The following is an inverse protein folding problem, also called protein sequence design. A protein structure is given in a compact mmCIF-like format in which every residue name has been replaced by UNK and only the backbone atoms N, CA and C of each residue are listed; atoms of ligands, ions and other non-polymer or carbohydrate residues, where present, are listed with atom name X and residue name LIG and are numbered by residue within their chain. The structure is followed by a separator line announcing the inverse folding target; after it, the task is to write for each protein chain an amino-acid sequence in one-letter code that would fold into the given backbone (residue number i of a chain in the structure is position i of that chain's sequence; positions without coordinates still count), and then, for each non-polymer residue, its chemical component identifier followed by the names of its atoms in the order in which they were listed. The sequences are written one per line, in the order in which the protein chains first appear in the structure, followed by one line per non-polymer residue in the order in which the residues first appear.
data_IF_410851397210
#
_entry.id   IF_410851397210
#
_cell.length_a   1.000
_cell.length_b   1.000
_cell.length_c   1.000
_cell.angle_alpha   90.00
_cell.angle_beta   90.00
_cell.angle_gamma   90.00
#
_symmetry.space_group_name_H-M   'P 1'
#
loop_
_entity.id
_entity.type
_entity.pdbx_description
1 polymer ?
#
# COMPACT_ATOMS: atom_id res chain seq x y z
N UNK A 1 -16.93 2.16 -6.76
CA UNK A 1 -18.08 2.68 -7.50
C UNK A 1 -19.52 2.38 -7.67
N UNK A 2 -19.88 1.91 -6.93
CA UNK A 2 -21.26 1.08 -7.06
C UNK A 2 -22.02 2.37 -6.08
N UNK A 3 -21.11 2.44 -4.82
CA UNK A 3 -21.59 2.96 -3.75
C UNK A 3 -22.18 4.55 -4.29
N UNK A 4 -21.97 5.39 -5.47
CA UNK A 4 -21.89 6.76 -6.36
C UNK A 4 -23.65 6.84 -6.60
N UNK A 5 -23.51 5.49 -7.66
CA UNK A 5 -25.25 5.05 -8.17
C UNK A 5 -26.40 4.95 -7.73
N UNK A 6 -26.15 3.92 -6.58
CA UNK A 6 -27.06 4.15 -5.60
C UNK A 6 -27.74 5.50 -4.72
N UNK A 7 -26.85 6.06 -3.88
CA UNK A 7 -26.77 6.90 -3.66
C UNK A 7 -27.49 8.34 -4.44
N UNK A 8 -27.12 8.56 -5.52
CA UNK A 8 -27.61 9.41 -6.75
C UNK A 8 -29.06 9.16 -6.80
N UNK A 9 -29.72 8.21 -7.25
CA UNK A 9 -30.69 7.27 -7.89
C UNK A 9 -32.18 7.59 -6.25
N UNK A 10 -31.04 7.53 -4.66
CA UNK A 10 -32.24 7.84 -4.46
C UNK A 10 -31.86 9.20 -3.65
N UNK A 11 -31.48 9.95 -3.92
CA UNK A 11 -31.36 11.50 -3.77
C UNK A 11 -32.38 12.02 -5.26
N UNK A 12 -32.20 11.13 -6.55
CA UNK A 12 -33.33 11.97 -7.06
C UNK A 12 -34.24 10.88 -7.36
N UNK A 13 -34.94 10.47 -6.80
CA UNK A 13 -35.96 10.08 -6.52
C UNK A 13 -37.05 11.16 -5.51
N UNK A 14 -36.39 11.41 -4.77
CA UNK A 14 -36.36 12.50 -3.75
C UNK A 14 -36.73 14.24 -4.06
N UNK A 15 -36.25 14.23 -5.02
CA UNK A 15 -36.08 15.51 -6.02
C UNK A 15 -35.44 16.07 -5.64
N UNK A 16 -33.84 15.33 -5.25
CA UNK A 16 -32.97 16.21 -5.13
C UNK A 16 -31.87 16.15 -6.18
N UNK A 17 -31.03 17.33 -7.13
CA UNK A 17 -31.07 17.13 -8.02
C UNK A 17 -29.17 18.02 -7.82
N UNK A 18 -28.95 18.66 -7.00
CA UNK A 18 -27.99 19.41 -6.68
C UNK A 18 -27.91 19.63 -5.03
N UNK A 19 -26.21 19.77 -4.71
CA UNK A 19 -25.85 20.03 -3.63
C UNK A 19 -25.89 21.07 -2.76
N UNK A 20 -26.79 22.15 -3.48
CA UNK A 20 -27.37 22.98 -2.76
C UNK A 20 -29.12 22.04 -1.57
N UNK A 21 -29.58 21.36 -2.62
CA UNK A 21 -30.77 20.96 -2.55
C UNK A 21 -30.51 20.10 -1.41
N UNK A 22 -29.34 19.14 -1.41
CA UNK A 22 -28.94 18.15 -0.46
C UNK A 22 -28.20 18.91 0.96
N UNK A 23 -27.96 20.24 0.87
CA UNK A 23 -27.77 20.88 2.44
C UNK A 23 -28.84 21.02 2.74
N UNK A 24 -30.08 21.04 2.46
CA UNK A 24 -31.42 21.50 3.22
C UNK A 24 -32.05 20.15 3.40
N UNK A 25 -31.56 19.28 3.32
CA UNK A 25 -32.36 17.52 3.69
C UNK A 25 -32.05 17.82 5.46
N UNK A 26 -32.81 17.17 5.95
CA UNK A 26 -32.79 17.21 7.59
C UNK A 26 -31.52 16.36 7.76
N UNK A 27 -31.05 16.42 9.08
CA UNK A 27 -29.81 15.53 9.72
C UNK A 27 -30.17 14.03 9.70
N UNK A 28 -31.10 14.01 10.23
CA UNK A 28 -31.79 12.71 10.47
C UNK A 28 -31.94 11.91 9.54
N UNK A 29 -32.60 12.43 9.01
CA UNK A 29 -32.72 11.54 7.20
C UNK A 29 -31.17 11.05 6.40
N UNK A 30 -30.63 12.13 6.31
CA UNK A 30 -28.97 11.87 5.87
C UNK A 30 -28.28 10.64 6.99
N UNK A 31 -28.55 10.58 8.10
CA UNK A 31 -27.46 9.76 8.60
C UNK A 31 -28.65 8.52 8.83
N UNK A 32 -29.79 8.70 8.92
CA UNK A 32 -30.60 7.34 7.96
C UNK A 32 -30.16 6.61 7.08
N UNK A 33 -29.99 7.35 6.01
CA UNK A 33 -29.74 6.90 4.61
C UNK A 33 -28.05 6.96 4.22
N UNK A 34 -27.51 7.38 4.54
CA UNK A 34 -26.58 7.90 4.06
C UNK A 34 -25.01 8.00 5.13
N UNK A 35 -25.61 7.30 6.41
CA UNK A 35 -24.77 7.21 7.56
C UNK A 35 -24.27 8.63 7.91
N UNK A 36 -23.17 8.54 8.83
CA UNK A 36 -22.16 9.70 9.28
C UNK A 36 -21.59 10.56 8.35
N UNK A 37 -21.10 9.69 7.43
CA UNK A 37 -20.14 10.08 5.89
C UNK A 37 -21.14 11.30 5.14
N UNK A 38 -22.73 10.80 5.44
CA UNK A 38 -23.11 11.89 4.53
C UNK A 38 -23.49 12.77 5.21
N UNK A 39 -23.69 13.33 6.66
CA UNK A 39 -23.77 14.32 7.24
C UNK A 39 -22.41 15.09 7.15
N UNK A 40 -21.49 14.22 7.14
CA UNK A 40 -19.69 15.06 6.77
C UNK A 40 -19.87 15.73 5.85
N UNK A 41 -19.97 15.32 4.63
CA UNK A 41 -20.41 15.31 3.27
C UNK A 41 -21.08 16.93 3.28
N UNK A 42 -22.28 16.78 4.17
CA UNK A 42 -23.56 18.12 4.17
C UNK A 42 -22.39 19.26 4.87
N UNK A 43 -21.71 19.22 5.80
CA UNK A 43 -21.30 20.29 6.53
C UNK A 43 -19.89 20.58 5.76
N UNK A 44 -19.43 19.55 5.10
CA UNK A 44 -18.23 20.16 4.26
C UNK A 44 -18.57 20.82 2.62
N UNK A 45 -20.05 20.70 2.19
CA UNK A 45 -20.72 21.41 1.10
C UNK A 45 -21.12 22.99 1.80
N UNK A 46 -21.72 22.96 3.10
CA UNK A 46 -21.57 24.11 4.22
C UNK A 46 -20.72 24.80 4.61
N UNK A 47 -19.48 24.62 3.89
CA UNK A 47 -18.40 25.32 4.50
C UNK A 47 -17.91 25.29 5.70
N UNK A 48 -18.53 24.22 6.57
CA UNK A 48 -18.29 23.72 7.71
C UNK A 48 -17.05 22.81 8.34
N UNK A 49 -16.46 22.77 8.09
CA UNK A 49 -14.90 22.00 8.46
C UNK A 49 -15.53 20.81 8.99
N UNK A 50 -15.09 19.76 9.26
CA UNK A 50 -15.50 18.64 9.87
C UNK A 50 -14.12 17.60 10.31
N UNK A 51 -13.12 17.99 9.56
CA UNK A 51 -11.90 17.11 9.66
C UNK A 51 -11.01 18.58 10.13
N UNK A 52 -9.97 18.41 11.09
CA UNK A 52 -9.35 19.02 12.03
C UNK A 52 -8.21 18.77 10.93
N UNK A 53 -6.72 19.42 10.54
CA UNK A 53 -5.80 19.89 10.70
C UNK A 53 -4.93 18.93 11.41
N UNK A 54 -4.30 17.78 10.92
CA UNK A 54 -3.30 17.07 11.69
C UNK A 54 -1.86 17.53 11.91
N UNK A 55 -1.77 18.15 13.27
CA UNK A 55 -0.33 18.67 13.41
C UNK A 55 0.26 17.28 13.61
N UNK A 56 1.06 16.71 12.86
CA UNK A 56 2.62 15.91 12.68
C UNK A 56 1.67 14.55 11.73
N UNK A 57 2.69 13.53 11.65
CA UNK A 57 1.98 12.45 11.29
C UNK A 57 1.99 11.55 12.00
N UNK A 58 0.73 11.14 12.58
CA UNK A 58 0.88 9.37 13.30
C UNK A 58 1.35 8.40 12.65
N UNK A 59 2.60 7.64 13.98
CA UNK A 59 2.89 6.33 13.39
C UNK A 59 1.93 5.25 12.65
N UNK A 60 2.44 5.03 11.18
CA UNK A 60 1.07 4.40 10.94
C UNK A 60 1.10 2.94 11.15
N UNK A 61 0.03 2.06 11.32
CA UNK A 61 -0.08 0.73 12.49
C UNK A 61 0.61 -0.33 11.44
N UNK A 62 0.31 0.09 10.37
CA UNK A 62 0.51 -0.68 9.26
C UNK A 62 1.11 -0.25 8.13
N UNK A 63 2.03 -0.97 7.29
CA UNK A 63 2.96 -0.98 6.05
C UNK A 63 2.74 -1.59 5.04
N UNK A 64 1.78 -0.62 3.33
CA UNK A 64 1.91 -1.70 2.64
C UNK A 64 2.98 -1.27 1.11
N UNK A 65 3.57 -2.32 1.05
CA UNK A 65 3.64 -2.40 -0.70
C UNK A 65 2.91 -3.30 -1.51
N UNK A 66 2.04 -2.33 -2.13
CA UNK A 66 1.59 -3.68 -3.69
C UNK A 66 1.16 -3.06 -4.61
N UNK A 67 1.41 -3.50 -5.77
CA UNK A 67 1.19 -3.46 -7.38
C UNK A 67 0.23 -4.07 -8.29
N UNK A 68 -0.36 -2.96 -8.81
CA UNK A 68 -1.25 -3.98 -10.39
C UNK A 68 0.00 -3.63 -11.19
N UNK A 69 -0.32 -5.42 -11.89
CA UNK A 69 1.00 -5.09 -13.19
C UNK A 69 0.37 -4.81 -14.13
N UNK A 70 1.30 -4.55 -15.30
CA UNK A 70 0.64 -3.65 -16.40
C UNK A 70 -0.31 -5.01 -17.43
N UNK A 71 0.88 -6.07 -17.74
CA UNK A 71 0.35 -7.68 -18.01
C UNK A 71 -0.37 -8.56 -16.38
N UNK A 72 0.00 -9.52 -16.77
CA UNK A 72 -0.98 -10.53 -16.24
C UNK A 72 0.98 -11.48 -15.92
N UNK A 73 1.18 -12.03 -14.74
CA UNK A 73 2.38 -13.06 -14.60
C UNK A 73 1.66 -14.10 -14.20
N UNK A 74 2.50 -14.94 -14.60
CA UNK A 74 1.74 -16.73 -14.50
C UNK A 74 3.29 -17.42 -14.01
N UNK A 75 4.34 -16.90 -13.86
CA UNK A 75 5.48 -17.48 -13.54
C UNK A 75 5.46 -17.33 -12.10
N UNK A 76 6.05 -18.18 -11.40
CA UNK A 76 6.59 -18.21 -9.98
C UNK A 76 8.01 -17.60 -9.76
N UNK A 77 8.91 -17.19 -10.40
CA UNK A 77 10.01 -16.67 -10.69
C UNK A 77 9.61 -14.90 -10.79
N UNK A 78 9.11 -14.74 -11.25
CA UNK A 78 8.58 -13.17 -11.03
C UNK A 78 7.51 -12.85 -10.21
N UNK A 79 7.27 -13.52 -9.87
CA UNK A 79 6.00 -12.90 -8.66
C UNK A 79 7.08 -13.53 -7.42
N UNK A 80 8.17 -13.77 -7.24
CA UNK A 80 9.07 -13.97 -6.03
C UNK A 80 10.24 -12.95 -5.89
N UNK A 81 10.61 -12.19 -7.16
CA UNK A 81 11.28 -10.90 -7.54
C UNK A 81 10.35 -9.58 -6.93
N UNK A 82 9.38 -9.83 -7.38
CA UNK A 82 8.33 -8.60 -7.03
C UNK A 82 8.28 -8.80 -5.26
N UNK A 83 7.62 -9.70 -4.89
CA UNK A 83 7.23 -10.21 -2.98
C UNK A 83 8.20 -9.73 -2.24
N UNK A 84 9.35 -10.15 -2.95
CA UNK A 84 10.57 -9.92 -2.22
C UNK A 84 11.38 -8.25 -2.56
N UNK A 85 11.01 -7.81 -3.45
CA UNK A 85 10.83 -6.17 -3.78
C UNK A 85 10.18 -5.61 -2.51
N UNK A 86 8.56 -6.03 -2.27
CA UNK A 86 7.51 -5.25 -1.28
C UNK A 86 8.04 -5.44 -0.43
N UNK A 87 8.63 -6.74 0.19
CA UNK A 87 8.98 -6.55 0.99
C UNK A 87 9.93 -5.73 1.63
N UNK A 88 11.05 -5.94 0.49
CA UNK A 88 12.24 -5.12 1.47
C UNK A 88 11.80 -3.47 1.07
N UNK A 89 10.58 -3.18 0.46
CA UNK A 89 10.30 -2.01 0.52
C UNK A 89 9.04 -1.34 1.88
N UNK A 90 8.85 -2.31 2.27
CA UNK A 90 7.86 -2.01 3.75
C UNK A 90 8.95 -1.78 5.05
N UNK A 91 10.20 -3.31 4.76
CA UNK A 91 11.07 -2.82 5.55
C UNK A 91 11.62 -1.36 5.86
N UNK A 92 12.69 -0.85 4.48
CA UNK A 92 12.72 0.28 4.39
C UNK A 92 11.97 1.42 5.06
N UNK A 93 10.70 1.32 4.48
CA UNK A 93 9.95 2.24 5.32
C UNK A 93 9.48 2.01 6.95
N UNK A 94 9.47 0.92 7.41
CA UNK A 94 9.51 0.89 8.61
C UNK A 94 10.34 1.01 9.40
N UNK A 95 11.82 0.59 8.67
CA UNK A 95 13.52 1.37 9.18
C UNK A 95 12.74 2.91 9.66
N UNK A 96 12.84 3.90 8.40
CA UNK A 96 12.67 4.80 7.99
C UNK A 96 11.38 5.40 9.68
N UNK A 97 10.51 5.32 9.64
CA UNK A 97 9.84 5.23 11.28
C UNK A 97 10.04 4.50 12.10
N UNK A 98 11.52 3.83 12.42
CA UNK A 98 11.71 3.11 13.45
C UNK A 98 10.57 2.30 14.40
N UNK A 99 10.31 1.31 13.45
CA UNK A 99 9.45 0.21 13.84
C UNK A 99 9.94 -0.94 13.57
N UNK A 100 9.33 -2.20 13.93
CA UNK A 100 9.76 -3.41 13.54
C UNK A 100 8.26 -4.17 13.39
N UNK A 101 7.82 -4.71 12.81
CA UNK A 101 6.66 -5.69 12.15
C UNK A 101 6.75 -6.99 13.23
N UNK A 102 5.28 -7.60 13.57
CA UNK A 102 5.13 -8.98 14.02
C UNK A 102 4.95 -10.28 13.31
N UNK A 103 4.30 -9.43 12.18
CA UNK A 103 3.44 -10.34 11.16
C UNK A 103 3.30 -9.66 9.64
N UNK A 104 3.67 -10.66 8.71
CA UNK A 104 3.42 -9.88 7.63
C UNK A 104 2.26 -10.58 6.30
N UNK A 105 1.55 -10.10 5.71
CA UNK A 105 0.47 -10.66 4.85
C UNK A 105 0.94 -10.74 3.59
N UNK A 106 0.93 -12.02 2.88
CA UNK A 106 1.02 -12.13 1.34
C UNK A 106 -0.04 -12.23 0.48
N UNK A 107 -0.50 -11.57 -0.36
CA UNK A 107 -1.48 -11.72 -1.54
C UNK A 107 -1.45 -11.87 -2.92
N UNK A 108 -2.26 -12.14 -3.45
CA UNK A 108 -2.33 -12.26 -4.86
C UNK A 108 -3.41 -12.51 -5.40
N UNK A 109 -3.59 -11.84 -6.83
CA UNK A 109 -5.05 -11.99 -6.98
C UNK A 109 -5.30 -11.65 -9.02
N UNK A 110 -5.90 -12.03 -9.29
CA UNK A 110 -6.16 -12.27 -11.06
C UNK A 110 -6.87 -11.10 -10.97
N UNK A 111 -7.00 -10.63 -12.68
CA UNK A 111 -7.85 -9.84 -12.97
C UNK A 111 -9.63 -9.97 -12.78
N UNK A 112 -10.02 -9.19 -11.97
CA UNK A 112 -11.58 -10.04 -11.72
C UNK A 112 -12.31 -9.33 -12.54
N UNK A 113 -12.00 -8.52 -13.83
CA UNK A 113 -12.94 -8.18 -14.98
C UNK A 113 -12.75 -8.62 -16.13
N UNK A 114 -11.75 -9.94 -15.93
CA UNK A 114 -11.72 -11.31 -17.29
C UNK A 114 -12.77 -11.70 -17.39
N UNK A 115 -13.50 -11.85 -18.53
CA UNK A 115 -14.72 -12.34 -19.03
C UNK A 115 -14.35 -14.17 -19.31
N UNK A 116 -15.03 -14.79 -18.47
CA UNK A 116 -15.16 -16.27 -18.68
C UNK A 116 -13.94 -17.05 -17.62
N UNK A 117 -13.45 -16.16 -16.93
CA UNK A 117 -12.42 -16.92 -15.74
C UNK A 117 -12.98 -16.48 -14.42
N UNK A 118 -13.08 -17.62 -13.50
CA UNK A 118 -13.25 -16.87 -11.82
C UNK A 118 -12.15 -16.52 -11.52
N UNK A 119 -12.30 -15.03 -11.15
CA UNK A 119 -11.46 -14.69 -10.14
C UNK A 119 -10.48 -15.33 -9.11
N UNK A 120 -9.49 -15.12 -8.46
CA UNK A 120 -8.45 -15.72 -7.96
C UNK A 120 -8.44 -14.62 -7.18
N UNK A 121 -8.59 -15.07 -5.51
CA UNK A 121 -8.20 -13.96 -4.65
C UNK A 121 -7.68 -14.50 -3.53
N UNK A 122 -6.66 -14.86 -3.45
CA UNK A 122 -5.86 -15.26 -1.69
C UNK A 122 -4.90 -14.15 -1.14
N UNK A 123 -4.91 -14.41 -0.05
CA UNK A 123 -4.13 -14.25 0.56
C UNK A 123 -3.63 -15.23 2.17
N UNK A 124 -2.10 -15.05 1.96
CA UNK A 124 -1.64 -15.53 3.47
C UNK A 124 -0.79 -14.61 4.53
N UNK A 125 -1.48 -15.27 5.78
CA UNK A 125 -0.61 -14.15 7.06
C UNK A 125 0.47 -15.13 8.00
N UNK A 126 1.71 -14.74 8.19
CA UNK A 126 2.92 -15.32 8.49
C UNK A 126 3.06 -14.10 9.65
N UNK A 127 2.94 -15.13 10.85
CA UNK A 127 3.75 -14.45 12.18
C UNK A 127 5.68 -14.29 11.93
N UNK A 128 6.01 -13.87 12.66
CA UNK A 128 7.01 -13.82 12.34
C UNK A 128 7.76 -13.99 14.01
N UNK A 129 8.67 -15.21 14.05
CA UNK A 129 9.63 -15.40 15.52
C UNK A 129 9.47 -14.52 16.54
N UNK A 130 9.77 -13.55 15.82
CA UNK A 130 10.36 -12.22 16.73
C UNK A 130 9.90 -10.80 15.94
N UNK A 131 9.89 -9.60 16.63
CA UNK A 131 9.45 -8.10 15.66
C UNK A 131 10.96 -7.65 14.99
N UNK A 132 10.85 -7.97 13.88
CA UNK A 132 11.85 -7.58 12.95
C UNK A 132 11.48 -6.22 11.91
N UNK A 133 12.09 -5.61 11.15
CA UNK A 133 12.54 -4.86 10.52
C UNK A 133 13.77 -5.14 9.29
N UNK A 134 13.91 -5.98 8.94
CA UNK A 134 15.61 -6.65 8.31
C UNK A 134 14.79 -7.19 6.89
N UNK A 135 15.26 -6.77 5.88
CA UNK A 135 14.73 -7.09 4.42
C UNK A 135 15.25 -8.23 4.79
N UNK A 136 16.00 -8.69 4.72
CA UNK A 136 16.53 -10.06 4.40
C UNK A 136 15.19 -11.00 5.21
N UNK A 137 15.44 -10.89 6.24
CA UNK A 137 13.67 -12.13 7.02
C UNK A 137 12.55 -11.72 6.46
N UNK A 138 12.24 -10.04 6.25
CA UNK A 138 10.95 -10.22 5.95
C UNK A 138 10.86 -10.80 3.97
N UNK A 139 11.74 -10.50 3.46
CA UNK A 139 11.96 -11.17 1.82
C UNK A 139 11.92 -12.74 2.30
N UNK A 140 12.45 -13.01 2.84
CA UNK A 140 12.40 -14.90 3.52
C UNK A 140 10.97 -15.44 3.81
N UNK A 141 10.21 -15.02 4.71
CA UNK A 141 8.80 -15.04 5.22
C UNK A 141 7.75 -14.75 4.14
N UNK A 142 8.39 -13.72 3.40
CA UNK A 142 7.28 -13.21 2.25
C UNK A 142 7.05 -14.10 0.82
N UNK A 143 8.53 -14.41 0.49
CA UNK A 143 8.54 -15.68 -0.54
C UNK A 143 7.78 -17.01 0.74
N UNK A 144 8.07 -17.55 1.25
CA UNK A 144 6.73 -18.66 2.21
C UNK A 144 5.91 -18.50 2.08
N UNK A 145 5.26 -17.21 2.00
CA UNK A 145 3.87 -16.82 1.98
C UNK A 145 3.33 -17.03 0.40
N UNK A 146 4.14 -16.93 -0.91
CA UNK A 146 3.80 -16.82 -1.74
C UNK A 146 3.83 -17.91 -2.21
N UNK A 147 4.84 -19.36 -1.73
CA UNK A 147 4.73 -20.67 -2.07
C UNK A 147 3.16 -20.89 -1.45
N UNK A 148 2.89 -20.74 -0.15
CA UNK A 148 1.48 -20.48 0.27
C UNK A 148 0.25 -20.79 -1.25
N UNK A 149 -0.20 -19.32 -1.39
CA UNK A 149 -0.71 -19.21 -1.91
C UNK A 149 -0.70 -19.13 -3.43
N UNK A 150 0.41 -19.45 -3.98
CA UNK A 150 0.66 -19.37 -5.54
C UNK A 150 0.00 -20.57 -6.15
N UNK A 151 -1.00 -20.50 -7.28
CA UNK A 151 -1.61 -21.86 -8.34
C UNK A 151 -1.16 -21.12 -9.43
N UNK A 152 -0.45 -23.09 -10.09
CA UNK A 152 0.12 -22.70 -11.62
C UNK A 152 -0.83 -22.42 -12.50
N UNK A 153 -0.80 -21.92 -13.37
CA UNK A 153 -2.07 -21.62 -14.76
C UNK A 153 -2.89 -20.22 -14.51
N UNK A 154 -2.64 -20.10 -12.90
CA UNK A 154 -3.64 -18.76 -12.84
C UNK A 154 -2.63 -17.42 -13.22
N UNK A 155 -3.75 -16.47 -14.02
CA UNK A 155 -3.05 -15.07 -14.67
C UNK A 155 -2.93 -14.20 -13.40
N UNK A 156 -2.09 -13.61 -12.74
CA UNK A 156 -2.01 -12.78 -11.45
C UNK A 156 -2.31 -11.19 -11.95
N UNK A 157 -2.93 -10.62 -11.29
CA UNK A 157 -2.83 -9.20 -11.81
C UNK A 157 -2.19 -8.50 -10.78
N UNK A 158 -2.36 -8.44 -10.25
CA UNK A 158 -2.03 -8.10 -8.38
C UNK A 158 -1.16 -8.56 -7.49
N UNK A 159 -0.49 -8.44 -6.74
CA UNK A 159 0.22 -8.66 -5.66
C UNK A 159 0.75 -7.54 -4.47
N UNK A 160 0.84 -7.84 -3.64
CA UNK A 160 1.47 -7.36 -2.42
C UNK A 160 2.05 -7.95 -0.96
N UNK A 161 2.44 -6.64 -0.74
CA UNK A 161 3.12 -7.38 0.87
C UNK A 161 2.25 -6.28 1.74
N UNK A 162 2.36 -6.75 2.79
CA UNK A 162 1.68 -5.85 4.29
C UNK A 162 2.26 -6.05 5.26
N UNK A 163 2.78 -5.40 6.31
CA UNK A 163 3.14 -5.74 7.84
C UNK A 163 2.46 -5.10 8.55
N UNK A 164 2.21 -5.57 9.53
CA UNK A 164 1.17 -5.79 10.78
C UNK A 164 1.92 -6.12 12.14
N UNK A 165 1.19 -5.31 13.29
CA UNK A 165 1.61 -5.56 14.41
C UNK A 165 3.24 -4.81 14.34
N UNK A 166 2.85 -3.48 14.16
CA UNK A 166 4.17 -3.11 13.81
C UNK A 166 3.95 -1.79 15.71
N UNK A 167 5.32 -2.33 16.01
CA UNK A 167 6.23 -1.81 17.65
C UNK A 167 7.04 -1.13 17.28
N UNK A 168 7.05 -0.01 18.42
CA UNK A 168 8.87 0.66 17.91
C UNK A 168 9.97 -0.16 18.29
N UNK A 169 10.73 -0.07 17.23
CA UNK A 169 12.36 -0.83 17.17
C UNK A 169 12.75 -0.61 18.68
N UNK A 170 12.93 0.21 19.71
CA UNK A 170 13.40 0.49 20.66
C UNK A 170 12.75 -0.41 21.87
N UNK A 171 11.79 -0.72 22.11
CA UNK A 171 10.32 -1.53 22.73
C UNK A 171 9.82 -2.56 22.23
N UNK A 172 11.22 -3.54 20.56
CA UNK A 172 11.04 -4.65 20.35
C UNK A 172 11.90 -5.97 21.24
N UNK A 173 11.01 -7.08 21.47
CA UNK A 173 11.47 -8.14 22.87
C UNK A 173 12.04 -8.63 21.83
N UNK A 174 14.10 -9.13 22.10
CA UNK A 174 14.94 -9.69 21.22
C UNK A 174 14.96 -11.54 21.59
N UNK A 175 15.17 -12.08 20.75
CA UNK A 175 14.81 -13.77 20.84
C UNK A 175 15.73 -14.30 22.03
N UNK A 176 15.13 -14.62 23.23
CA UNK A 176 17.01 -15.22 24.11
C UNK A 176 17.35 -16.10 23.25
N UNK A 177 17.11 -17.03 22.39
CA UNK A 177 17.77 -17.90 21.82
C UNK A 177 17.98 -17.23 20.49
N UNK A 178 19.45 -17.12 19.48
CA UNK A 178 19.41 -17.48 18.43
C UNK A 178 19.72 -16.00 17.83
N UNK A 179 20.35 -14.80 16.88
CA UNK A 179 20.56 -13.86 16.78
C UNK A 179 21.23 -13.87 15.47
N UNK A 180 20.70 -13.81 14.51
CA UNK A 180 21.45 -13.64 13.00
C UNK A 180 20.73 -11.99 13.01
N UNK A 181 20.00 -11.40 14.17
CA UNK A 181 19.11 -9.65 14.08
C UNK A 181 20.82 -9.13 14.05
N UNK A 182 21.45 -8.92 15.15
CA UNK A 182 23.34 -8.61 15.06
C UNK A 182 23.46 -7.95 14.07
N UNK A 183 24.00 -8.59 12.85
CA UNK A 183 24.11 -8.92 11.79
C UNK A 183 23.50 -8.38 10.77
N UNK A 184 22.52 -8.87 10.50
CA UNK A 184 21.02 -7.82 9.53
C UNK A 184 20.96 -6.40 10.40
N UNK A 185 21.08 -6.06 11.53
CA UNK A 185 21.27 -4.33 11.52
C UNK A 185 22.25 -3.77 11.19
N UNK A 186 23.26 -4.37 11.01
CA UNK A 186 24.33 -3.49 10.22
C UNK A 186 24.18 -3.72 9.08
N UNK A 187 24.21 -4.68 8.47
CA UNK A 187 23.79 -4.66 6.82
C UNK A 187 22.85 -3.77 6.55
N UNK A 188 21.82 -3.54 7.27
CA UNK A 188 20.81 -2.73 6.87
C UNK A 188 20.83 -1.47 7.02
N UNK A 189 21.66 -0.90 8.23
CA UNK A 189 22.15 0.61 7.87
C UNK A 189 23.06 0.93 7.26
N UNK A 190 23.91 -0.09 6.44
CA UNK A 190 24.80 0.08 5.41
C UNK A 190 23.58 0.48 4.26
N UNK A 191 22.57 -0.51 3.71
CA UNK A 191 22.23 -0.79 3.01
C UNK A 191 21.15 0.52 2.90
N UNK A 192 21.15 1.15 4.04
CA UNK A 192 20.27 2.47 3.78
C UNK A 192 20.84 3.64 3.93
N UNK A 193 22.44 3.81 4.05
CA UNK A 193 23.06 4.54 3.82
C UNK A 193 23.55 4.67 2.44
N UNK A 194 23.64 3.45 1.55
CA UNK A 194 23.50 3.59 0.48
C UNK A 194 22.50 4.04 -0.70
N UNK A 195 21.47 3.69 -0.12
CA UNK A 195 20.15 4.14 -0.88
C UNK A 195 19.79 5.30 -0.01
N UNK A 196 20.52 6.39 0.70
CA UNK A 196 19.77 7.46 0.68
C UNK A 196 21.28 8.30 -0.20
N UNK A 197 22.74 7.81 -0.18
CA UNK A 197 23.34 8.97 -1.17
C UNK A 197 23.05 8.97 -2.71
N UNK A 198 22.73 7.04 -2.79
CA UNK A 198 23.31 7.14 -4.15
C UNK A 198 21.78 6.97 -4.84
N UNK A 199 21.15 7.15 -4.32
CA UNK A 199 19.54 6.68 -4.68
C UNK A 199 18.60 5.16 -4.42
N UNK A 200 17.32 5.34 -4.28
CA UNK A 200 16.91 3.93 -4.24
C UNK A 200 17.16 3.06 -5.21
N UNK A 201 17.25 1.74 -4.79
CA UNK A 201 17.17 0.25 -5.50
C UNK A 201 18.58 0.37 -6.14
N UNK A 202 19.80 0.98 -5.66
CA UNK A 202 21.29 0.78 -5.96
C UNK A 202 22.14 -0.72 -5.47
N UNK A 203 21.53 -0.75 -4.47
CA UNK A 203 21.97 -2.10 -4.02
C UNK A 203 20.60 -3.13 -3.24
N UNK A 204 20.14 -4.39 -4.23
CA UNK A 204 19.44 -5.43 -3.90
C UNK A 204 19.88 -6.31 -3.07
N UNK A 205 18.63 -7.54 -2.50
CA UNK A 205 18.47 -8.91 -2.05
C UNK A 205 18.99 -9.40 -3.76
N UNK A 206 19.42 -10.34 -3.69
CA UNK A 206 19.83 -11.55 -4.69
C UNK A 206 18.44 -11.65 -5.38
N UNK A 207 17.46 -12.25 -4.37
CA UNK A 207 15.68 -12.50 -4.82
C UNK A 207 15.03 -11.79 -5.24
N UNK A 208 15.82 -10.45 -5.49
CA UNK A 208 15.00 -9.24 -6.15
C UNK A 208 15.16 -8.61 -7.40
N UNK A 209 14.41 -8.33 -7.75
CA UNK A 209 14.34 -8.19 -9.68
C UNK A 209 15.63 -7.16 -9.83
N UNK A 210 16.64 -7.84 -9.91
CA UNK A 210 18.38 -7.13 -10.05
C UNK A 210 17.90 -6.74 -11.53
N UNK A 211 17.55 -6.11 -12.25
CA UNK A 211 17.55 -6.05 -13.75
C UNK A 211 16.63 -4.48 -13.55
N UNK A 212 15.74 -4.94 -12.58
CA UNK A 212 14.50 -3.50 -12.95
C UNK A 212 13.85 -3.53 -13.81
N UNK A 213 13.33 -4.88 -14.52
CA UNK A 213 12.54 -4.85 -15.70
C UNK A 213 11.51 -4.63 -15.73
N UNK A 214 11.01 -4.08 -14.44
CA UNK A 214 9.30 -3.91 -14.69
C UNK A 214 9.57 -2.10 -13.65
N UNK A 215 8.99 -1.51 -14.65
CA UNK A 215 8.42 0.08 -14.33
C UNK A 215 7.13 0.37 -14.57
N UNK A 216 6.74 1.77 -13.79
CA UNK A 216 5.37 1.92 -13.85
C UNK A 216 5.30 2.70 -15.43
N UNK A 217 4.18 2.80 -15.45
CA UNK A 217 3.74 3.15 -16.96
C UNK A 217 3.54 4.41 -16.68
N UNK A 218 4.48 5.47 -17.49
CA UNK A 218 4.48 6.76 -17.13
C UNK A 218 4.82 7.55 -18.47
N UNK A 219 3.78 7.32 -19.05
CA UNK A 219 3.21 7.96 -21.05
C UNK A 219 3.11 9.30 -20.92
N UNK A 220 2.28 9.79 -19.51
CA UNK A 220 1.28 10.75 -19.70
C UNK A 220 1.52 11.45 -18.44
N UNK A 221 2.50 11.78 -18.12
CA UNK A 221 2.95 12.83 -16.79
C UNK A 221 2.76 14.21 -17.18
N UNK A 222 2.52 14.84 -16.09
CA UNK A 222 2.15 16.20 -16.08
C UNK A 222 3.33 17.10 -16.18
N UNK A 223 3.61 18.40 -16.54
CA UNK A 223 4.25 19.09 -16.08
C UNK A 223 4.64 19.32 -14.86
N UNK A 224 5.60 19.62 -14.48
CA UNK A 224 6.59 19.94 -12.81
C UNK A 224 6.66 21.27 -12.34
N UNK A 225 5.44 21.95 -12.65
CA UNK A 225 5.52 23.17 -12.19
C UNK A 225 5.95 23.54 -11.15
N UNK A 226 6.24 22.63 -10.38
CA UNK A 226 6.61 23.55 -8.50
C UNK A 226 7.99 22.68 -8.69
N UNK A 227 8.65 21.87 -8.79
CA UNK A 227 9.91 21.06 -9.00
C UNK A 227 10.40 21.41 -9.90
N UNK A 228 10.37 22.19 -10.89
CA UNK A 228 11.04 22.09 -11.83
C UNK A 228 10.60 23.42 -12.91
N UNK A 229 11.90 24.37 -12.54
CA UNK A 229 11.47 25.79 -13.26
C UNK A 229 11.76 25.77 -14.50
N UNK A 230 12.25 24.94 -15.77
CA UNK A 230 12.15 25.39 -16.72
C UNK A 230 10.33 24.46 -17.47
N UNK A 231 9.97 23.99 -16.78
CA UNK A 231 8.38 23.80 -16.67
C UNK A 231 7.43 24.34 -16.89
N UNK A 232 7.73 25.83 -16.16
CA UNK A 232 6.47 26.53 -15.87
C UNK A 232 5.96 27.40 -16.67
N UNK A 233 4.93 27.35 -16.84
CA UNK A 233 4.37 27.79 -17.75
C UNK A 233 4.82 29.48 -17.99
N UNK A 234 5.48 30.30 -18.90
CA UNK A 234 5.66 31.37 -19.14
C UNK A 234 4.31 32.21 -20.02
N UNK A 235 3.99 33.53 -18.76
CA UNK A 235 2.38 33.95 -19.33
C UNK A 235 3.11 35.04 -20.03
N UNK A 236 2.73 35.07 -21.37
CA UNK A 236 3.14 36.84 -22.30
C UNK A 236 2.09 37.84 -21.85
#
# INVERSE_FOLDING_TARGET
MGYRRQHCKRLESIGVRNAWQFTMLPNDWIRKQMTILGLRLKKDLQGLPHIQLEEGQSSKKGIATTRSFEGTLADFKDLEERISTFASNCAEKMRKQKSSCTALIVFLRSDPHRKGVTPYRNSCVLTLPYATNSSITLSKYAVLGLHKIFKKGILYKKAGVMTMGLVPTANRQLPLFGGEESKHLLIMKALDRIHKRFGPHQMKLANQDLQHTWKMKQEHLSQRYTTEISEIIEVK
#
